data_IF_731494859515
#
_entry.id   IF_731494859515
#
_cell.length_a   1.000
_cell.length_b   1.000
_cell.length_c   1.000
_cell.angle_alpha   90.00
_cell.angle_beta   90.00
_cell.angle_gamma   90.00
#
_symmetry.space_group_name_H-M   'P 1'
#
loop_
_entity.id
_entity.type
_entity.pdbx_description
1 polymer ?
#
# COMPACT_ATOMS: atom_id res chain seq x y z
N UNK A 1 2.68 -3.02 11.48
CA UNK A 1 2.68 -3.26 9.67
C UNK A 1 1.39 -3.36 9.26
N UNK A 2 1.11 -2.82 8.16
CA UNK A 2 -0.21 -2.77 7.99
C UNK A 2 -0.24 -4.34 6.69
N UNK A 3 -1.08 -5.21 6.69
CA UNK A 3 -0.85 -6.37 5.67
C UNK A 3 -1.98 -5.93 4.33
N UNK A 4 -1.48 -5.20 3.41
CA UNK A 4 -2.19 -5.19 2.06
C UNK A 4 -2.09 -6.67 1.23
N UNK A 5 -3.11 -7.02 0.61
CA UNK A 5 -3.44 -7.60 -0.64
C UNK A 5 -3.42 -6.67 -1.57
N UNK A 6 -3.16 -7.32 -2.80
CA UNK A 6 -2.65 -6.61 -4.13
C UNK A 6 -4.56 -7.28 -4.98
N UNK A 7 -5.25 -6.30 -4.94
CA UNK A 7 -6.46 -6.69 -5.11
C UNK A 7 -6.80 -6.39 -6.84
N UNK A 8 -6.26 -5.66 -6.94
CA UNK A 8 -6.69 -5.22 -8.97
C UNK A 8 -4.72 -4.64 -9.41
N UNK A 9 -4.54 -5.24 -10.91
CA UNK A 9 -3.31 -4.92 -11.60
C UNK A 9 -3.96 -5.04 -12.50
N UNK A 10 -4.60 -4.40 -12.93
CA UNK A 10 -5.59 -3.66 -14.70
C UNK A 10 -4.32 -2.71 -15.77
N UNK A 11 -2.79 -1.97 -14.67
CA UNK A 11 -2.62 -1.52 -15.70
C UNK A 11 -0.93 -2.20 -15.44
N UNK A 12 -0.17 -2.39 -16.44
CA UNK A 12 0.91 -3.18 -16.14
C UNK A 12 2.22 -2.20 -15.00
N UNK A 13 2.27 -1.11 -14.91
CA UNK A 13 2.79 -0.45 -13.53
C UNK A 13 2.01 -0.11 -12.34
N UNK A 14 1.00 -0.60 -12.76
CA UNK A 14 -0.02 -0.16 -11.24
C UNK A 14 -0.73 -1.28 -10.63
N UNK A 15 -0.21 -1.12 -9.39
CA UNK A 15 -0.82 -2.38 -8.58
C UNK A 15 -1.90 -1.48 -7.32
N UNK A 16 -3.04 -2.40 -7.27
CA UNK A 16 -4.08 -1.40 -6.23
C UNK A 16 -4.22 -2.50 -5.16
N UNK A 17 -4.19 -2.20 -3.96
CA UNK A 17 -4.07 -2.75 -2.46
C UNK A 17 -5.25 -2.48 -1.80
N UNK A 18 -5.76 -3.16 -0.86
CA UNK A 18 -6.73 -3.27 0.11
C UNK A 18 -6.06 -2.52 1.35
N UNK A 19 -5.70 -1.48 1.29
CA UNK A 19 -5.00 -0.81 2.55
C UNK A 19 -5.18 0.23 1.73
N UNK A 20 -6.52 1.48 2.04
CA UNK A 20 -6.15 2.42 1.77
C UNK A 20 -6.03 3.20 3.61
N UNK A 21 -6.86 4.86 3.26
CA UNK A 21 -7.18 5.63 4.17
C UNK A 21 -8.00 5.12 5.79
N UNK A 22 -8.85 4.47 5.19
CA UNK A 22 -9.67 4.10 6.04
C UNK A 22 -8.58 2.84 7.15
N UNK A 23 -7.39 2.07 6.55
CA UNK A 23 -6.57 1.22 7.52
C UNK A 23 -5.38 2.01 7.88
N UNK A 24 -5.23 3.09 7.86
CA UNK A 24 -3.71 3.78 8.51
C UNK A 24 -4.29 5.60 8.25
N UNK A 25 -3.77 6.16 8.60
CA UNK A 25 -3.37 7.68 9.28
C UNK A 25 -2.15 8.19 7.38
N UNK A 26 -2.33 9.44 7.49
CA UNK A 26 -1.37 9.98 6.51
C UNK A 26 -1.27 11.29 6.79
N UNK A 27 -1.35 11.60 8.13
CA UNK A 27 -1.12 12.55 8.75
C UNK A 27 0.59 12.93 8.86
N UNK A 28 1.19 11.86 8.73
CA UNK A 28 2.58 12.09 8.74
C UNK A 28 3.42 11.11 7.62
N UNK A 29 2.76 11.44 6.66
CA UNK A 29 2.97 11.09 5.21
C UNK A 29 2.67 9.76 4.64
N UNK A 30 2.60 8.91 3.54
CA UNK A 30 2.44 7.76 2.99
C UNK A 30 3.24 6.88 3.93
N UNK A 31 2.84 5.83 3.98
CA UNK A 31 2.79 4.03 4.10
C UNK A 31 4.11 3.97 3.28
N UNK A 32 4.74 3.12 3.48
CA UNK A 32 6.25 2.57 2.30
C UNK A 32 5.98 0.87 2.76
N UNK A 33 6.97 0.55 1.48
CA UNK A 33 6.38 -1.01 1.67
C UNK A 33 7.90 -1.45 2.05
N UNK A 34 7.64 -2.16 3.25
CA UNK A 34 8.74 -2.87 4.09
C UNK A 34 9.28 -4.00 3.09
N UNK A 35 10.91 -3.67 2.91
CA UNK A 35 11.53 -4.92 2.72
C UNK A 35 11.97 -4.89 1.20
N UNK A 36 11.21 -4.06 0.13
CA UNK A 36 11.46 -3.98 -1.26
C UNK A 36 11.82 -2.30 -1.44
N UNK A 37 12.53 -2.73 -2.80
CA UNK A 37 12.69 -1.13 -3.24
C UNK A 37 12.20 -1.14 -4.65
N UNK A 38 12.01 -2.08 -4.99
CA UNK A 38 11.33 -2.22 -6.90
C UNK A 38 10.10 -1.97 -6.56
N UNK A 39 8.77 -1.59 -5.87
CA UNK A 39 7.62 -0.98 -5.76
C UNK A 39 7.57 0.05 -5.10
N UNK A 40 6.62 0.63 -5.22
CA UNK A 40 6.69 1.92 -4.27
C UNK A 40 5.19 2.44 -4.13
N UNK A 41 4.51 2.93 -2.88
CA UNK A 41 3.43 2.97 -2.66
C UNK A 41 3.24 4.73 -2.76
N UNK A 42 2.34 5.09 -3.52
CA UNK A 42 2.04 6.40 -4.12
C UNK A 42 1.19 6.98 -4.20
N UNK A 43 -0.04 6.84 -3.65
CA UNK A 43 -1.40 7.35 -3.07
C UNK A 43 -2.26 6.31 -2.75
N UNK A 44 -3.66 7.08 -1.81
CA UNK A 44 -4.43 6.33 -0.92
C UNK A 44 -5.65 7.15 -1.56
N UNK A 45 -6.58 6.11 -1.79
CA UNK A 45 -8.02 6.95 -1.51
C UNK A 45 -8.27 5.87 -0.23
N UNK A 46 -9.71 5.89 0.15
CA UNK A 46 -10.91 5.63 1.73
C UNK A 46 -10.06 4.23 1.76
N UNK A 47 -10.16 3.08 0.95
CA UNK A 47 -10.43 1.95 0.59
C UNK A 47 -9.10 1.21 -0.13
N UNK A 48 -8.48 2.21 -0.92
CA UNK A 48 -7.55 1.48 -2.14
C UNK A 48 -5.99 2.20 -1.82
N UNK A 49 -4.94 1.52 -1.56
CA UNK A 49 -3.90 2.17 -2.19
C UNK A 49 -2.83 1.58 -3.24
N UNK A 50 -2.65 2.97 -4.13
CA UNK A 50 -1.99 2.69 -5.10
C UNK A 50 -0.07 2.04 -5.40
N UNK A 51 0.50 1.35 -5.63
CA UNK A 51 1.92 0.63 -5.45
C UNK A 51 2.24 1.35 -7.35
N UNK A 52 3.19 1.65 -7.18
CA UNK A 52 4.32 1.64 -8.97
C UNK A 52 5.22 0.52 -8.44
N UNK A 53 4.60 -0.38 -9.60
CA UNK A 53 5.17 -1.36 -10.10
C UNK A 53 5.70 -1.99 -11.54
N UNK A 54 6.92 -0.33 -11.75
CA UNK A 54 7.44 -0.46 -13.23
C UNK A 54 8.24 -1.68 -13.56
N UNK A 55 8.37 -3.37 -13.15
CA UNK A 55 8.88 -4.20 -13.18
C UNK A 55 7.93 -5.49 -13.33
N UNK A 56 6.84 -5.24 -13.23
CA UNK A 56 5.16 -5.80 -13.07
C UNK A 56 5.15 -6.95 -12.25
N UNK A 57 6.18 -6.99 -11.13
CA UNK A 57 6.17 -8.30 -10.82
C UNK A 57 4.96 -8.82 -9.28
N UNK A 58 4.11 -7.70 -9.56
CA UNK A 58 3.10 -7.72 -7.91
C UNK A 58 2.03 -8.98 -8.87
N UNK A 59 1.42 -9.77 -8.40
CA UNK A 59 0.54 -10.63 -8.56
C UNK A 59 -0.83 -10.58 -7.97
N UNK A 60 -2.04 -10.34 -7.88
CA UNK A 60 -3.21 -10.31 -7.01
C UNK A 60 -3.05 -11.30 -6.80
N UNK A 61 -3.70 -11.17 -5.19
CA UNK A 61 -3.51 -12.08 -4.05
C UNK A 61 -2.19 -11.86 -3.25
N UNK A 62 -1.11 -11.40 -4.13
CA UNK A 62 0.19 -10.90 -3.73
C UNK A 62 -0.15 -9.98 -2.23
N UNK A 63 0.67 -10.58 -1.02
CA UNK A 63 0.35 -9.68 0.22
C UNK A 63 1.58 -8.94 0.52
N UNK A 64 1.54 -7.70 0.63
CA UNK A 64 2.34 -6.64 0.98
C UNK A 64 2.02 -6.51 2.58
N UNK A 65 3.32 -5.87 2.82
CA UNK A 65 3.75 -5.32 4.49
C UNK A 65 4.08 -3.89 4.27
N UNK A 66 3.10 -3.17 4.57
CA UNK A 66 3.15 -1.66 4.58
C UNK A 66 3.83 -1.16 6.04
N UNK A 67 4.41 -0.10 6.17
CA UNK A 67 5.20 0.75 7.46
C UNK A 67 4.17 1.77 7.33
N UNK A 68 3.66 1.97 8.46
CA UNK A 68 2.55 3.17 8.62
C UNK A 68 3.48 4.26 8.55
N UNK A 69 2.95 6.10 8.34
CA UNK A 69 3.38 7.12 8.37
C UNK A 69 3.40 7.59 9.94
N UNK A 70 2.18 7.23 10.44
CA UNK A 70 2.44 7.17 12.13
C UNK A 70 1.84 5.78 12.94
N UNK A 71 1.77 5.67 13.84
CA UNK A 71 1.82 4.26 14.26
C UNK A 71 -0.04 4.89 15.26
N UNK A 72 0.55 5.49 16.05
CA UNK A 72 -0.78 5.93 16.70
C UNK A 72 -2.19 6.23 16.63
N UNK A 73 -2.29 7.17 15.54
CA UNK A 73 -3.57 6.97 14.49
C UNK A 73 -3.85 5.58 13.64
N UNK A 74 -2.79 4.87 13.26
CA UNK A 74 -2.95 4.14 12.49
C UNK A 74 -3.46 2.81 13.28
N UNK A 75 -2.98 2.47 14.74
CA UNK A 75 -3.46 1.66 15.25
C UNK A 75 -4.72 2.42 16.23
N UNK A 76 -5.68 3.05 16.06
CA UNK A 76 -6.88 3.82 16.59
C UNK A 76 -7.93 3.75 15.76
N UNK A 77 -7.90 3.15 14.56
CA UNK A 77 -8.78 3.30 13.23
C UNK A 77 -9.51 2.14 13.19
#
# INVERSE_FOLDING_TARGET
FILASVMSHAKPHLAVVDAGLKAQSVDSGLPFVHGRDDVKYVKCSDEHGVVEDPKCVLKVNEKLKLVSGHCDPTCNV
#
